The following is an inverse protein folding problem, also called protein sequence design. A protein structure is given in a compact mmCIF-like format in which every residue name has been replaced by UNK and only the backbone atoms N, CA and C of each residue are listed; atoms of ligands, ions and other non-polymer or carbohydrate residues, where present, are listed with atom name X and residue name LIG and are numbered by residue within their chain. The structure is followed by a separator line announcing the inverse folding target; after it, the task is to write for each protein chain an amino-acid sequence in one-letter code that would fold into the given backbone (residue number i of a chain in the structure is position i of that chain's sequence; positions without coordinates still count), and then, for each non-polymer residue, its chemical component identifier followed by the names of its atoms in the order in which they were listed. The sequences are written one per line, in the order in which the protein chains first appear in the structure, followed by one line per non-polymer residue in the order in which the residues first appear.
data_IF_593516339558
#
_entry.id   IF_593516339558
#
_cell.length_a   1.000
_cell.length_b   1.000
_cell.length_c   1.000
_cell.angle_alpha   90.00
_cell.angle_beta   90.00
_cell.angle_gamma   90.00
#
_symmetry.space_group_name_H-M   'P 1'
#
loop_
_entity.id
_entity.type
_entity.pdbx_description
1 polymer ?
#
# COMPACT_ATOMS: atom_id res chain seq x y z
N UNK A 1 31.21 58.75 7.88
CA UNK A 1 29.79 57.71 8.45
C UNK A 1 29.57 57.39 7.31
N UNK A 2 29.89 55.83 7.10
CA UNK A 2 29.33 54.96 5.99
C UNK A 2 27.63 54.64 5.65
N UNK A 3 26.80 54.76 4.79
CA UNK A 3 25.87 54.58 4.11
C UNK A 3 26.30 53.60 3.05
N UNK A 4 26.21 52.51 3.53
CA UNK A 4 25.70 51.00 1.95
C UNK A 4 24.48 50.54 2.17
N UNK A 5 24.00 51.11 1.33
CA UNK A 5 22.70 50.84 1.11
C UNK A 5 23.09 49.64 -0.07
N UNK A 6 23.27 48.36 -0.18
CA UNK A 6 23.51 47.54 -1.09
C UNK A 6 21.99 46.45 -1.20
N UNK A 7 21.86 46.68 -2.29
CA UNK A 7 19.98 46.50 -2.60
C UNK A 7 20.76 45.05 -3.68
N UNK A 8 21.23 43.71 -3.75
CA UNK A 8 21.66 42.97 -4.59
C UNK A 8 20.18 42.71 -5.39
N UNK A 9 19.96 43.85 -6.81
CA UNK A 9 19.08 43.11 -7.68
C UNK A 9 20.09 41.72 -8.22
N UNK A 10 19.67 40.52 -8.13
CA UNK A 10 19.78 39.45 -8.91
C UNK A 10 18.87 39.25 -9.77
N UNK A 11 19.98 39.74 -10.78
CA UNK A 11 19.35 39.08 -12.19
C UNK A 11 20.14 38.06 -12.78
N UNK A 12 19.49 37.29 -12.48
CA UNK A 12 19.41 35.93 -12.87
C UNK A 12 18.53 35.35 -14.07
N UNK A 13 19.20 35.45 -14.93
CA UNK A 13 18.80 35.37 -16.29
C UNK A 13 17.42 34.12 -17.40
N UNK A 14 17.11 34.57 -17.87
CA UNK A 14 16.10 33.60 -18.97
C UNK A 14 17.04 33.02 -19.56
N UNK A 15 16.37 31.82 -18.77
CA UNK A 15 17.14 30.10 -18.84
C UNK A 15 15.92 29.79 -19.63
N UNK A 16 16.01 29.56 -21.08
CA UNK A 16 15.19 28.93 -22.17
C UNK A 16 14.84 27.58 -21.82
N UNK A 17 14.83 27.01 -20.84
CA UNK A 17 14.22 25.90 -20.58
C UNK A 17 12.73 25.54 -19.56
N UNK A 18 11.71 25.42 -19.74
CA UNK A 18 10.91 24.86 -18.20
C UNK A 18 10.40 25.83 -17.99
N UNK A 19 9.37 26.67 -18.18
CA UNK A 19 7.85 27.08 -17.31
C UNK A 19 7.92 25.77 -16.12
N UNK A 20 8.75 25.39 -14.95
CA UNK A 20 7.82 25.08 -14.43
C UNK A 20 6.96 25.58 -13.32
N UNK A 21 5.77 25.34 -13.98
CA UNK A 21 4.53 26.08 -13.03
C UNK A 21 4.84 26.08 -11.35
N UNK A 22 5.42 26.87 -10.81
CA UNK A 22 5.17 26.94 -9.76
C UNK A 22 3.78 27.57 -9.29
N UNK A 23 2.89 26.42 -9.64
CA UNK A 23 1.41 26.78 -8.89
C UNK A 23 1.58 26.10 -7.47
N UNK A 24 2.57 26.88 -6.49
CA UNK A 24 2.95 26.69 -5.44
C UNK A 24 1.51 27.75 -4.93
N UNK A 25 0.16 26.39 -4.38
CA UNK A 25 -1.01 26.86 -3.76
C UNK A 25 -0.17 26.79 -2.60
N UNK A 26 0.34 28.38 -2.00
CA UNK A 26 1.09 28.12 -0.73
C UNK A 26 -0.18 28.15 0.63
N UNK A 27 0.16 26.66 0.78
CA UNK A 27 -1.07 25.70 1.47
C UNK A 27 -0.72 26.20 2.79
N UNK A 28 -1.29 26.78 3.36
CA UNK A 28 -0.37 27.73 4.90
C UNK A 28 -1.58 26.97 5.71
N UNK A 29 -0.38 26.14 6.83
CA UNK A 29 -1.11 25.62 8.06
C UNK A 29 -2.36 26.14 8.57
N UNK A 30 -2.70 27.38 8.70
CA UNK A 30 -3.72 27.83 9.40
C UNK A 30 -4.92 27.60 8.10
N UNK A 31 -4.85 27.43 7.48
CA UNK A 31 -6.21 27.55 6.23
C UNK A 31 -6.19 25.87 6.24
N UNK A 32 -5.26 25.17 5.96
CA UNK A 32 -5.86 23.36 6.10
C UNK A 32 -6.70 23.69 7.42
N UNK A 33 -5.97 23.77 8.61
CA UNK A 33 -6.33 23.51 9.97
C UNK A 33 -7.85 24.31 9.95
N UNK A 34 -8.20 25.55 9.29
CA UNK A 34 -9.20 26.19 9.39
C UNK A 34 -10.46 24.87 8.78
N UNK A 35 -10.23 25.11 7.50
CA UNK A 35 -10.73 24.13 6.43
C UNK A 35 -11.29 23.29 7.06
N UNK A 36 -10.44 22.53 7.88
CA UNK A 36 -10.58 20.83 8.04
C UNK A 36 -11.43 20.57 9.31
N UNK A 37 -10.98 21.96 10.59
CA UNK A 37 -11.96 21.99 11.59
C UNK A 37 -13.83 22.49 11.03
N UNK A 38 -13.89 23.55 10.10
CA UNK A 38 -14.81 23.66 9.50
C UNK A 38 -15.87 22.56 8.66
N UNK A 39 -14.80 21.53 8.12
CA UNK A 39 -15.69 20.28 7.72
C UNK A 39 -16.00 19.25 8.90
N UNK A 40 -15.49 18.99 10.13
CA UNK A 40 -15.37 18.65 11.13
C UNK A 40 -16.15 19.00 12.40
N UNK A 41 -16.71 20.30 12.15
CA UNK A 41 -17.99 20.67 12.75
C UNK A 41 -19.37 20.52 11.82
N UNK A 42 -19.29 20.22 10.39
CA UNK A 42 -20.40 19.86 10.20
C UNK A 42 -20.27 18.51 10.15
N UNK A 43 -20.01 17.11 10.63
CA UNK A 43 -19.65 16.26 10.50
C UNK A 43 -20.05 15.98 11.77
N UNK A 44 -19.90 16.24 13.60
CA UNK A 44 -19.97 16.06 14.47
C UNK A 44 -20.95 16.68 15.05
N UNK A 45 -22.06 16.15 15.49
CA UNK A 45 -23.36 16.76 15.96
C UNK A 45 -23.00 17.96 16.98
N UNK A 46 -22.24 16.88 18.11
CA UNK A 46 -21.58 17.54 19.34
C UNK A 46 -21.23 18.27 18.95
N UNK A 47 -19.99 19.52 18.38
CA UNK A 47 -19.07 19.62 18.45
C UNK A 47 -19.56 20.72 16.65
N UNK A 48 -20.95 21.25 16.32
CA UNK A 48 -21.71 21.56 15.31
C UNK A 48 -21.44 23.50 15.37
N UNK A 49 -21.17 23.85 16.15
CA UNK A 49 -20.89 25.07 16.57
C UNK A 49 -19.89 25.76 17.59
N UNK A 50 -19.24 26.96 17.30
CA UNK A 50 -17.74 27.33 17.84
C UNK A 50 -18.16 26.99 19.50
N UNK A 51 -19.55 27.72 19.78
CA UNK A 51 -19.37 27.59 21.28
C UNK A 51 -19.11 25.84 22.09
N UNK A 52 -19.68 25.10 21.34
CA UNK A 52 -20.06 23.61 21.62
C UNK A 52 -18.59 23.25 21.73
N UNK A 53 -17.69 23.46 20.25
CA UNK A 53 -16.17 22.78 20.52
C UNK A 53 -15.29 23.61 21.06
N UNK A 54 -15.59 24.64 21.84
CA UNK A 54 -14.92 25.62 22.67
C UNK A 54 -14.93 24.92 24.16
N UNK A 55 -16.28 23.90 24.62
CA UNK A 55 -16.38 23.66 25.69
C UNK A 55 -15.78 22.47 25.75
N UNK A 56 -16.03 21.61 24.34
CA UNK A 56 -15.31 20.01 24.49
C UNK A 56 -13.75 20.48 24.17
N UNK A 57 -13.11 21.02 23.39
CA UNK A 57 -11.85 21.42 23.33
C UNK A 57 -10.96 21.98 24.81
N UNK A 58 -12.11 22.48 25.79
CA UNK A 58 -11.72 23.14 26.72
C UNK A 58 -10.81 24.45 26.34
N UNK A 59 -10.96 25.15 25.36
CA UNK A 59 -10.68 26.20 24.61
C UNK A 59 -11.85 27.38 24.89
N UNK A 60 -11.02 28.42 24.88
CA UNK A 60 -11.86 30.05 24.86
C UNK A 60 -12.80 30.23 23.03
N UNK A 61 -14.03 30.29 22.97
CA UNK A 61 -14.94 30.61 21.74
C UNK A 61 -13.74 31.56 21.24
N UNK A 62 -13.53 32.58 21.54
CA UNK A 62 -12.41 33.58 20.89
C UNK A 62 -11.14 32.94 20.20
N UNK A 63 -10.62 31.87 20.89
CA UNK A 63 -9.52 31.02 20.09
C UNK A 63 -9.82 30.27 19.08
N UNK A 64 -11.33 29.42 19.33
CA UNK A 64 -11.22 28.83 18.26
C UNK A 64 -11.94 29.50 16.62
N UNK A 65 -12.48 30.60 17.34
CA UNK A 65 -12.36 31.87 16.13
C UNK A 65 -11.09 32.77 15.74
N UNK A 66 -10.13 32.68 16.34
CA UNK A 66 -8.93 33.47 15.55
C UNK A 66 -8.39 32.01 14.71
N UNK A 67 -8.67 30.65 14.99
CA UNK A 67 -8.01 29.65 14.45
C UNK A 67 -9.18 30.04 12.90
N UNK A 68 -10.49 29.57 13.10
CA UNK A 68 -11.01 29.53 12.11
C UNK A 68 -11.40 30.94 10.93
N UNK A 69 -10.61 31.75 11.58
CA UNK A 69 -10.63 33.18 10.54
C UNK A 69 -8.84 33.64 10.13
N UNK A 70 -7.62 32.26 10.50
CA UNK A 70 -6.82 32.49 9.96
C UNK A 70 -5.81 33.57 11.15
N UNK A 71 -6.24 34.09 12.09
CA UNK A 71 -5.46 35.32 12.90
C UNK A 71 -4.65 34.93 13.72
N UNK A 72 -4.38 33.60 14.28
CA UNK A 72 -3.49 33.05 14.68
C UNK A 72 -2.73 31.65 14.34
N UNK A 73 -1.13 31.56 14.19
CA UNK A 73 -0.78 30.23 13.79
C UNK A 73 -0.96 28.91 14.60
N UNK A 74 -1.61 28.13 14.01
CA UNK A 74 -2.05 27.01 15.13
C UNK A 74 -0.96 26.17 15.47
N UNK A 75 -0.70 26.24 16.91
CA UNK A 75 0.34 25.15 17.47
C UNK A 75 -0.46 24.23 17.73
N UNK A 76 0.94 22.98 17.59
CA UNK A 76 0.54 21.56 17.58
C UNK A 76 -0.59 21.04 19.08
N UNK A 77 -0.52 22.11 19.83
CA UNK A 77 -1.27 22.01 21.24
C UNK A 77 -2.74 22.27 21.27
N UNK A 78 -3.24 23.08 19.69
CA UNK A 78 -4.18 23.80 19.62
C UNK A 78 -4.85 22.40 18.35
N UNK A 79 -4.15 21.95 17.59
CA UNK A 79 -4.65 20.86 16.70
C UNK A 79 -4.68 19.71 17.45
N UNK A 80 -4.49 18.98 18.50
CA UNK A 80 -4.15 18.24 19.30
C UNK A 80 -5.57 18.59 20.14
N UNK A 81 -6.30 19.64 20.83
CA UNK A 81 -7.14 19.92 21.68
C UNK A 81 -8.20 19.93 20.86
N UNK A 82 -8.13 20.23 19.55
CA UNK A 82 -9.35 20.13 18.37
C UNK A 82 -9.90 18.66 17.92
N UNK A 83 -8.69 18.01 18.04
CA UNK A 83 -8.87 16.75 17.48
C UNK A 83 -10.00 15.89 18.23
N UNK A 84 -9.02 16.46 19.69
CA UNK A 84 -9.83 15.26 20.68
C UNK A 84 -11.46 15.85 21.02
N UNK A 85 -11.41 16.92 20.92
CA UNK A 85 -13.23 17.32 21.08
C UNK A 85 -13.89 16.33 20.17
N UNK A 86 -13.51 16.15 18.66
CA UNK A 86 -13.69 15.67 17.48
C UNK A 86 -14.05 14.10 17.86
N UNK A 87 -13.08 13.90 18.96
CA UNK A 87 -12.46 11.72 19.02
C UNK A 87 -12.00 11.57 17.90
N UNK A 88 -10.69 12.16 17.44
CA UNK A 88 -10.24 11.73 16.16
C UNK A 88 -8.53 11.62 16.95
N UNK A 89 -7.82 11.10 15.71
CA UNK A 89 -6.33 11.91 15.76
C UNK A 89 -5.81 13.42 14.96
N UNK A 90 -5.11 13.86 15.92
CA UNK A 90 -4.31 15.08 14.58
C UNK A 90 -3.96 14.54 13.41
N UNK A 91 -3.74 13.01 13.34
CA UNK A 91 -3.51 12.92 11.89
C UNK A 91 -4.49 13.12 11.10
N UNK A 92 -5.68 12.36 11.53
CA UNK A 92 -7.05 12.45 10.75
C UNK A 92 -7.77 13.80 10.69
N UNK A 93 -7.21 14.62 11.77
CA UNK A 93 -8.07 16.11 11.56
C UNK A 93 -7.16 16.72 10.00
N UNK A 94 -5.78 16.41 10.12
CA UNK A 94 -5.27 17.04 9.03
C UNK A 94 -5.25 16.23 7.78
N UNK A 95 -5.64 15.34 7.73
CA UNK A 95 -6.04 14.65 6.51
C UNK A 95 -6.11 15.22 5.17
N UNK A 96 -5.60 15.11 4.10
CA UNK A 96 -6.46 15.97 2.77
C UNK A 96 -7.39 14.42 2.39
N UNK A 97 -9.11 14.62 2.38
CA UNK A 97 -9.78 13.89 1.87
C UNK A 97 -9.40 13.86 0.33
N UNK A 98 -9.08 14.66 -0.15
CA UNK A 98 -9.06 14.80 -1.58
C UNK A 98 -7.27 14.67 -2.03
N UNK A 99 -6.30 13.80 -1.01
CA UNK A 99 -5.18 13.26 -0.97
C UNK A 99 -5.61 11.84 -0.78
N UNK A 100 -6.87 11.85 -0.14
CA UNK A 100 -7.40 10.11 0.55
C UNK A 100 -8.14 9.14 -0.57
N UNK A 101 -8.44 10.14 -2.18
CA UNK A 101 -8.08 9.31 -2.99
C UNK A 101 -7.30 8.75 -3.92
N UNK A 102 -6.02 8.62 -3.32
CA UNK A 102 -4.98 8.46 -3.43
C UNK A 102 -4.13 7.96 -2.17
N UNK A 103 -4.51 8.09 -0.64
CA UNK A 103 -3.27 7.91 0.17
C UNK A 103 -3.76 6.79 0.63
N UNK A 104 -3.04 5.62 0.57
CA UNK A 104 -2.17 4.51 0.92
C UNK A 104 -3.01 3.41 1.93
N UNK A 105 -4.25 4.04 2.84
CA UNK A 105 -4.90 3.37 3.95
C UNK A 105 -5.35 1.95 3.18
N UNK A 106 -5.28 0.67 3.00
CA UNK A 106 -5.74 -0.07 2.89
C UNK A 106 -7.03 -0.31 3.60
N UNK A 107 -8.01 -0.65 2.95
CA UNK A 107 -9.48 -0.12 3.73
C UNK A 107 -9.68 -1.53 4.76
N UNK A 108 -9.48 -1.80 5.44
CA UNK A 108 -8.99 -2.75 6.44
C UNK A 108 -8.94 -1.94 7.96
N UNK A 109 -9.83 -2.91 8.14
CA UNK A 109 -10.78 -2.37 9.94
C UNK A 109 -9.37 -2.94 10.74
N UNK A 110 -8.67 -1.49 11.34
CA UNK A 110 -7.54 -1.72 12.35
C UNK A 110 -7.98 -2.48 13.38
N UNK A 111 -9.39 -2.57 13.86
CA UNK A 111 -9.70 -3.51 15.23
C UNK A 111 -9.93 -4.95 14.61
N UNK A 112 -10.23 -5.37 13.64
CA UNK A 112 -10.42 -6.70 13.07
C UNK A 112 -9.27 -7.24 12.56
N UNK A 113 -8.01 -6.41 12.22
CA UNK A 113 -6.63 -6.53 12.04
C UNK A 113 -6.10 -6.78 13.64
N UNK A 114 -6.15 -6.35 14.47
CA UNK A 114 -5.89 -6.30 16.16
C UNK A 114 -6.01 -7.76 16.62
N UNK A 115 -7.64 -7.97 16.10
CA UNK A 115 -8.12 -9.33 16.35
C UNK A 115 -7.77 -10.42 15.92
N UNK A 116 -6.33 -10.76 15.32
CA UNK A 116 -6.03 -11.73 14.37
C UNK A 116 -4.93 -12.34 14.77
N UNK A 117 -4.97 -13.55 15.07
CA UNK A 117 -3.96 -14.58 15.17
C UNK A 117 -2.70 -14.05 14.86
N UNK A 118 -1.32 -14.12 15.61
CA UNK A 118 -0.41 -13.90 15.06
C UNK A 118 -0.30 -14.59 13.44
N UNK A 119 -0.09 -15.94 13.37
CA UNK A 119 -0.13 -16.44 12.15
C UNK A 119 -0.93 -16.03 10.99
N UNK A 120 -2.36 -15.49 11.14
CA UNK A 120 -3.14 -14.90 10.03
C UNK A 120 -2.27 -13.26 10.06
N UNK A 121 -2.02 -12.71 10.81
CA UNK A 121 -1.32 -11.45 10.37
C UNK A 121 0.25 -11.56 9.64
N UNK A 122 0.81 -12.99 9.91
CA UNK A 122 1.65 -12.85 9.16
C UNK A 122 1.63 -13.45 7.81
N UNK A 123 0.05 -14.13 7.04
CA UNK A 123 0.02 -14.24 6.05
C UNK A 123 -0.26 -13.19 4.97
N UNK A 124 -1.16 -12.42 5.74
CA UNK A 124 -1.24 -10.64 5.45
C UNK A 124 0.12 -10.68 5.22
N UNK A 125 0.94 -10.25 5.84
CA UNK A 125 2.51 -9.45 5.82
C UNK A 125 2.68 -10.04 4.41
N UNK A 126 3.52 -11.86 4.38
CA UNK A 126 3.97 -12.22 3.36
C UNK A 126 3.04 -12.41 2.20
N UNK A 127 1.95 -11.97 1.46
CA UNK A 127 1.12 -11.77 0.38
C UNK A 127 1.12 -10.33 0.05
N UNK A 128 1.27 -9.55 1.24
CA UNK A 128 1.55 -8.00 0.64
C UNK A 128 2.75 -7.94 0.07
N UNK A 129 3.60 -8.43 1.25
CA UNK A 129 5.21 -8.07 0.34
C UNK A 129 5.21 -8.77 -1.23
N UNK A 130 4.44 -10.10 -1.11
CA UNK A 130 4.75 -10.68 -3.04
C UNK A 130 4.01 -10.00 -3.89
N UNK A 131 2.57 -9.36 -3.46
CA UNK A 131 2.57 -8.13 -4.45
C UNK A 131 2.97 -7.21 -4.88
N UNK A 132 3.97 -6.74 -3.32
CA UNK A 132 4.89 -5.44 -4.09
C UNK A 132 6.19 -6.08 -5.07
N UNK A 133 6.40 -7.03 -4.21
CA UNK A 133 7.48 -8.01 -5.28
C UNK A 133 6.98 -7.95 -6.11
N UNK A 134 5.91 -8.66 -6.99
CA UNK A 134 5.65 -8.75 -8.28
C UNK A 134 5.42 -7.43 -9.41
N UNK A 135 4.98 -6.73 -8.52
CA UNK A 135 4.18 -5.03 -9.02
C UNK A 135 5.92 -4.45 -9.19
N UNK A 136 7.14 -4.88 -8.33
CA UNK A 136 8.05 -3.92 -8.65
C UNK A 136 8.53 -5.16 -10.14
N UNK A 137 8.79 -6.11 -10.19
CA UNK A 137 9.16 -7.01 -10.99
C UNK A 137 8.67 -6.76 -12.23
N UNK A 138 7.27 -6.40 -12.10
CA UNK A 138 6.89 -5.68 -13.63
C UNK A 138 6.83 -4.23 -14.27
N UNK A 139 7.68 -3.66 -12.78
CA UNK A 139 7.98 -1.68 -13.74
C UNK A 139 9.24 -2.12 -13.73
N UNK A 140 10.38 -2.65 -13.20
CA UNK A 140 11.68 -3.37 -14.11
C UNK A 140 11.67 -4.07 -15.44
N UNK A 141 11.04 -4.83 -15.54
CA UNK A 141 10.91 -5.43 -17.36
C UNK A 141 10.69 -5.00 -17.69
N UNK A 142 11.26 -3.35 -18.66
CA UNK A 142 10.68 -3.44 -20.50
C UNK A 142 11.97 -4.67 -21.26
N UNK A 143 12.42 -5.30 -20.49
CA UNK A 143 13.14 -6.67 -21.23
C UNK A 143 12.89 -8.02 -20.38
N UNK A 144 12.54 -8.91 -20.92
CA UNK A 144 12.93 -10.22 -20.83
C UNK A 144 11.66 -11.17 -19.60
N UNK A 145 10.71 -11.03 -20.23
CA UNK A 145 9.97 -12.40 -19.38
C UNK A 145 9.94 -13.56 -19.65
N UNK A 146 11.04 -13.79 -18.81
CA UNK A 146 11.48 -15.18 -19.02
C UNK A 146 10.34 -16.64 -18.22
N UNK A 147 9.42 -16.54 -19.94
CA UNK A 147 8.72 -17.91 -19.26
C UNK A 147 9.31 -19.23 -18.87
N UNK A 148 10.05 -19.44 -17.30
CA UNK A 148 10.79 -20.60 -16.94
C UNK A 148 10.12 -21.67 -17.42
N UNK A 149 10.10 -22.09 -18.85
CA UNK A 149 9.78 -23.41 -19.77
C UNK A 149 10.99 -24.41 -19.09
N UNK A 150 11.06 -24.81 -18.05
CA UNK A 150 12.35 -25.46 -17.68
C UNK A 150 11.95 -27.28 -18.51
N UNK A 151 12.65 -27.30 -19.84
CA UNK A 151 12.14 -28.60 -20.36
C UNK A 151 13.33 -29.82 -19.59
N UNK A 152 12.84 -30.64 -19.23
CA UNK A 152 13.76 -31.15 -18.31
C UNK A 152 13.93 -32.17 -19.61
N UNK A 153 15.60 -32.65 -19.93
CA UNK A 153 15.49 -33.35 -21.19
C UNK A 153 15.19 -34.87 -20.91
N UNK A 154 14.66 -35.81 -21.83
CA UNK A 154 14.40 -36.85 -21.11
C UNK A 154 15.83 -38.03 -21.19
N UNK A 155 16.27 -38.83 -20.01
CA UNK A 155 17.25 -39.59 -19.98
C UNK A 155 17.43 -40.32 -20.84
N UNK A 156 18.45 -41.17 -21.09
CA UNK A 156 18.23 -42.12 -22.12
C UNK A 156 17.63 -43.31 -22.09
N UNK A 157 17.69 -43.55 -21.09
CA UNK A 157 16.55 -44.78 -20.44
C UNK A 157 15.25 -44.60 -21.21
N UNK A 158 14.69 -43.50 -20.77
CA UNK A 158 13.16 -42.77 -21.21
C UNK A 158 13.59 -42.58 -22.48
N UNK A 159 14.40 -42.43 -23.67
CA UNK A 159 14.25 -42.64 -24.66
C UNK A 159 14.00 -43.31 -25.58
N UNK A 160 14.73 -44.67 -24.68
CA UNK A 160 15.07 -45.96 -25.59
C UNK A 160 12.96 -46.31 -24.97
N UNK A 161 12.94 -46.37 -24.16
CA UNK A 161 11.45 -46.84 -23.75
C UNK A 161 10.69 -46.21 -24.75
N UNK A 162 10.53 -44.84 -24.74
CA UNK A 162 9.72 -43.76 -25.86
C UNK A 162 9.38 -44.70 -26.98
N UNK A 163 11.17 -44.68 -27.76
CA UNK A 163 11.09 -45.04 -28.87
C UNK A 163 10.89 -46.64 -29.17
N UNK A 164 10.76 -47.29 -28.33
CA UNK A 164 9.93 -48.95 -28.69
C UNK A 164 8.73 -48.47 -28.28
N UNK A 165 8.40 -48.18 -27.45
CA UNK A 165 6.76 -47.82 -27.33
C UNK A 165 6.07 -46.72 -28.67
N UNK A 166 6.60 -45.90 -29.47
CA UNK A 166 6.39 -45.20 -30.74
C UNK A 166 6.12 -46.47 -31.63
N UNK A 167 6.96 -47.05 -31.90
CA UNK A 167 6.79 -48.38 -32.62
C UNK A 167 6.26 -49.97 -32.80
N UNK A 168 5.71 -50.04 -31.58
CA UNK A 168 4.18 -50.74 -31.39
C UNK A 168 3.24 -50.13 -32.24
N UNK A 169 2.59 -51.26 -32.80
CA UNK A 169 1.73 -51.21 -33.54
C UNK A 169 0.50 -50.75 -32.56
N UNK A 170 -0.29 -50.06 -33.09
CA UNK A 170 -1.75 -49.78 -32.19
C UNK A 170 -2.50 -50.57 -32.12
N UNK A 171 -2.08 -51.34 -31.08
CA UNK A 171 -3.51 -52.62 -30.43
C UNK A 171 -4.15 -51.94 -29.64
N UNK A 172 -5.53 -51.98 -29.67
CA UNK A 172 -6.64 -51.74 -28.63
C UNK A 172 -6.55 -52.58 -27.32
N UNK A 173 -5.28 -53.16 -27.03
CA UNK A 173 -5.10 -53.89 -25.62
C UNK A 173 -4.40 -52.87 -24.64
N UNK A 174 -5.31 -52.39 -24.05
CA UNK A 174 -4.57 -51.01 -22.86
C UNK A 174 -4.80 -51.29 -22.01
N UNK A 175 -5.14 -52.67 -21.13
CA UNK A 175 -5.08 -52.92 -20.00
C UNK A 175 -4.70 -54.77 -19.64
N UNK A 176 -4.13 -54.99 -19.64
CA UNK A 176 -3.17 -55.93 -19.33
C UNK A 176 -1.48 -55.82 -18.79
N UNK A 177 -1.29 -55.14 -17.50
CA UNK A 177 -0.48 -55.84 -16.26
C UNK A 177 -0.20 -54.56 -15.48
N UNK A 178 -0.51 -55.52 -14.67
CA UNK A 178 -0.29 -55.59 -13.12
C UNK A 178 -0.66 -56.36 -12.08
N UNK A 179 -0.43 -57.79 -12.91
CA UNK A 179 -0.94 -59.21 -11.98
C UNK A 179 0.26 -59.76 -12.22
N UNK A 180 0.97 -58.94 -10.17
CA UNK A 180 1.74 -59.51 -9.22
C UNK A 180 2.80 -60.87 -9.75
N UNK A 181 4.00 -60.60 -10.46
CA UNK A 181 5.16 -61.67 -10.39
C UNK A 181 5.82 -61.45 -9.06
N UNK A 182 5.57 -62.63 -8.18
CA UNK A 182 6.41 -62.73 -6.76
C UNK A 182 6.95 -64.51 -7.07
N UNK A 183 8.33 -64.05 -6.74
CA UNK A 183 9.56 -65.35 -7.13
C UNK A 183 9.69 -66.35 -5.65
N UNK A 184 8.50 -66.78 -5.02
CA UNK A 184 8.53 -67.26 -3.83
C UNK A 184 8.25 -68.75 -4.00
N UNK A 185 7.59 -69.33 -4.94
CA UNK A 185 7.05 -70.94 -5.60
C UNK A 185 8.16 -71.81 -5.93
N UNK A 186 9.27 -71.22 -6.26
CA UNK A 186 10.02 -72.39 -6.77
C UNK A 186 11.30 -73.17 -5.27
N UNK A 187 10.94 -73.88 -4.78
CA UNK A 187 11.39 -75.04 -4.05
C UNK A 187 10.32 -75.82 -3.50
N UNK A 188 10.42 -77.13 -3.91
CA UNK A 188 9.29 -78.14 -3.39
C UNK A 188 8.23 -78.55 -3.94
N UNK A 189 8.47 -79.69 -5.16
CA UNK A 189 8.46 -80.90 -4.43
C UNK A 189 9.46 -82.02 -5.71
N UNK A 190 10.00 -82.10 -5.20
CA UNK A 190 10.70 -83.45 -5.91
C UNK A 190 9.82 -84.42 -5.14
N UNK A 191 8.98 -85.83 -5.62
CA UNK A 191 9.63 -87.02 -4.77
C UNK A 191 8.08 -87.47 -6.40
#
# INVERSE_FOLDING_TARGET
MRNFTHNPNFLIGNSMYGMIPHMSKDFSMRKLLADKVRLWMGRVPAADTQAKLAERAKMSQSSIHRVLNLGTEPELSTAYKLASAFGISIAQLLEDEDRAEGTNALPVDPRRFADLPASEKEKIRAFAEFVMATYEASKGSAGELTTVSETIPATSDERALVAGVAQRDLTTDTLSENETNNPQARKRRRN
#
